data_IF_738312931177
#
_entry.id   IF_738312931177
#
_cell.length_a   1.000
_cell.length_b   1.000
_cell.length_c   1.000
_cell.angle_alpha   90.00
_cell.angle_beta   90.00
_cell.angle_gamma   90.00
#
_symmetry.space_group_name_H-M   'P 1'
#
loop_
_entity.id
_entity.type
_entity.pdbx_description
1 polymer ?
#
# COMPACT_ATOMS: atom_id res chain seq x y z
N UNK A 1 -16.89 -0.39 9.10
CA UNK A 1 -16.85 1.11 8.75
C UNK A 1 -15.17 0.68 8.27
N UNK A 2 -15.02 1.50 7.03
CA UNK A 2 -13.38 1.49 5.95
C UNK A 2 -13.70 3.12 6.36
N UNK A 3 -12.43 3.22 7.44
CA UNK A 3 -12.26 4.45 7.21
C UNK A 3 -11.48 5.34 6.07
N UNK A 4 -11.73 6.44 5.50
CA UNK A 4 -11.21 6.45 3.90
C UNK A 4 -9.95 6.30 3.85
N UNK A 5 -9.19 7.14 4.50
CA UNK A 5 -7.64 7.08 4.72
C UNK A 5 -7.32 6.55 6.06
N UNK A 6 -5.80 6.16 5.99
CA UNK A 6 -5.34 5.52 7.46
C UNK A 6 -4.57 6.38 7.82
N UNK A 7 -4.42 6.63 8.99
CA UNK A 7 -4.09 7.83 9.84
C UNK A 7 -2.60 7.14 10.51
N UNK A 8 -1.43 7.19 10.12
CA UNK A 8 -0.15 6.90 10.43
C UNK A 8 0.19 7.87 11.71
N UNK A 9 0.82 8.79 11.34
CA UNK A 9 1.27 10.04 12.01
C UNK A 9 0.86 11.32 12.72
N UNK A 10 1.61 11.60 13.51
CA UNK A 10 0.74 12.76 14.10
C UNK A 10 0.55 14.58 13.34
N UNK A 11 1.63 14.22 12.21
CA UNK A 11 1.52 15.19 10.86
C UNK A 11 0.55 15.35 10.04
N UNK A 12 0.00 14.01 10.15
CA UNK A 12 -1.52 13.98 9.53
C UNK A 12 -2.84 14.12 10.13
N UNK A 13 -2.85 14.62 11.41
CA UNK A 13 -3.70 15.05 12.16
C UNK A 13 -4.04 16.81 12.34
N UNK A 14 -2.46 17.81 12.20
CA UNK A 14 -2.02 18.79 12.25
C UNK A 14 -2.43 19.55 13.69
N UNK A 15 -3.33 20.19 13.72
CA UNK A 15 -3.70 20.53 15.40
C UNK A 15 -4.90 20.16 15.89
N UNK A 16 -5.28 18.78 15.07
CA UNK A 16 -6.79 18.44 16.09
C UNK A 16 -6.20 17.45 17.26
N UNK A 17 -5.29 17.01 17.43
CA UNK A 17 -5.22 16.31 18.48
C UNK A 17 -4.66 16.99 19.65
N UNK A 18 -4.46 18.48 19.33
CA UNK A 18 -4.49 19.46 20.80
C UNK A 18 -5.82 20.43 20.58
N UNK A 19 -6.64 20.58 19.46
CA UNK A 19 -7.75 20.94 19.81
C UNK A 19 -8.65 19.92 20.42
N UNK A 20 -8.73 19.02 20.21
CA UNK A 20 -9.82 17.99 21.16
C UNK A 20 -8.90 17.92 22.61
N UNK A 21 -7.63 18.58 23.23
CA UNK A 21 -7.48 18.36 24.60
C UNK A 21 -8.47 20.20 24.87
N UNK A 22 -8.10 21.05 24.02
CA UNK A 22 -8.71 22.57 24.51
C UNK A 22 -9.78 22.23 24.67
N UNK A 23 -10.86 21.72 23.91
CA UNK A 23 -11.99 21.49 23.77
C UNK A 23 -12.76 20.83 24.66
N UNK A 24 -11.78 19.66 25.46
CA UNK A 24 -12.35 18.71 26.37
C UNK A 24 -12.89 17.51 25.81
N UNK A 25 -12.90 17.00 24.42
CA UNK A 25 -13.34 16.45 24.45
C UNK A 25 -12.51 15.17 23.75
N UNK A 26 -12.75 14.49 25.58
CA UNK A 26 -11.84 13.27 26.12
C UNK A 26 -11.56 12.16 24.96
N UNK A 27 -13.13 11.61 24.31
CA UNK A 27 -13.41 10.48 23.89
C UNK A 27 -12.52 10.95 22.08
N UNK A 28 -12.84 12.42 21.81
CA UNK A 28 -12.18 12.12 20.35
C UNK A 28 -10.85 12.06 20.58
N UNK A 29 -10.05 12.63 21.47
CA UNK A 29 -8.81 12.69 21.87
C UNK A 29 -8.33 11.06 21.92
N UNK A 30 -8.75 10.36 23.00
CA UNK A 30 -8.38 9.01 22.56
C UNK A 30 -8.57 8.05 21.59
N UNK A 31 -9.57 8.41 21.08
CA UNK A 31 -9.80 7.88 19.59
C UNK A 31 -8.57 8.09 18.21
N UNK A 32 -8.64 9.14 18.44
CA UNK A 32 -7.02 10.12 17.68
C UNK A 32 -5.85 9.34 17.98
N UNK A 33 -5.98 9.20 19.18
CA UNK A 33 -4.51 8.40 19.86
C UNK A 33 -4.83 6.82 19.55
N UNK A 34 -5.69 6.55 19.89
CA UNK A 34 -5.61 5.08 19.11
C UNK A 34 -5.62 4.61 17.49
N UNK A 35 -6.01 5.68 16.77
CA UNK A 35 -5.79 5.34 15.36
C UNK A 35 -4.55 5.62 15.17
N UNK A 36 -3.87 5.99 15.74
CA UNK A 36 -1.98 6.62 15.32
C UNK A 36 -1.35 5.11 15.02
N UNK A 37 -0.31 5.10 14.47
CA UNK A 37 0.48 4.09 14.28
C UNK A 37 1.54 3.86 15.69
N UNK A 38 1.47 2.21 15.75
CA UNK A 38 2.28 2.08 17.24
C UNK A 38 3.52 1.31 16.58
N UNK A 39 4.10 1.75 15.41
CA UNK A 39 4.98 1.49 14.76
C UNK A 39 6.17 2.08 15.04
N UNK A 40 7.15 2.15 15.66
CA UNK A 40 8.42 3.17 16.07
C UNK A 40 8.81 3.37 15.05
N UNK A 41 9.28 3.17 13.54
CA UNK A 41 9.28 3.36 12.18
C UNK A 41 8.87 4.96 12.15
N UNK A 42 7.09 5.04 12.51
CA UNK A 42 6.46 6.16 11.70
C UNK A 42 6.87 7.24 12.29
N UNK A 43 7.52 7.35 13.85
CA UNK A 43 7.83 8.24 14.50
C UNK A 43 8.78 9.45 14.07
N UNK A 44 8.29 11.00 13.69
CA UNK A 44 9.18 12.02 13.28
C UNK A 44 10.66 11.54 13.22
N UNK A 45 10.82 10.88 14.74
CA UNK A 45 12.26 11.37 15.11
C UNK A 45 13.47 10.62 14.46
N UNK A 46 12.62 9.34 14.29
CA UNK A 46 13.45 8.35 12.81
C UNK A 46 13.44 7.98 11.38
N UNK A 47 13.02 9.38 11.30
CA UNK A 47 13.23 10.17 9.17
C UNK A 47 14.76 10.37 9.40
N UNK A 48 15.21 9.97 8.75
CA UNK A 48 16.83 10.10 7.90
C UNK A 48 16.46 10.40 6.77
N UNK A 49 17.52 11.28 6.20
CA UNK A 49 17.81 11.45 4.76
C UNK A 49 17.99 10.08 3.92
N UNK A 50 17.93 9.30 3.39
CA UNK A 50 17.73 8.05 2.60
C UNK A 50 19.24 8.77 1.59
N UNK A 51 20.35 7.77 1.41
CA UNK A 51 21.53 7.88 0.80
C UNK A 51 20.61 6.98 -0.53
N UNK A 52 21.35 7.98 -1.27
CA UNK A 52 21.06 8.11 -2.66
C UNK A 52 21.70 6.44 -3.13
N UNK A 53 20.87 5.31 -3.63
CA UNK A 53 21.07 4.04 -4.15
C UNK A 53 21.10 4.39 -5.54
N UNK A 54 22.08 5.42 -6.18
CA UNK A 54 22.18 5.70 -7.56
C UNK A 54 23.64 5.05 -8.40
N UNK A 55 24.15 4.86 -8.11
CA UNK A 55 25.13 3.73 -8.83
C UNK A 55 24.87 1.97 -9.68
N UNK A 56 23.68 1.90 -9.02
CA UNK A 56 23.47 0.39 -10.17
C UNK A 56 22.67 0.73 -11.17
N UNK A 57 21.77 2.08 -11.02
CA UNK A 57 20.53 2.56 -11.71
C UNK A 57 21.76 2.96 -13.30
N UNK A 58 22.48 3.71 -12.82
CA UNK A 58 23.33 4.26 -13.84
C UNK A 58 24.40 3.60 -14.22
N UNK A 59 24.72 2.55 -13.71
CA UNK A 59 25.36 1.53 -14.73
C UNK A 59 24.36 0.72 -15.76
N UNK A 60 23.42 0.46 -15.43
CA UNK A 60 21.95 -0.37 -15.73
C UNK A 60 21.56 0.36 -17.55
N UNK A 61 21.92 1.80 -16.92
CA UNK A 61 21.60 3.05 -18.06
C UNK A 61 22.67 3.05 -18.83
N UNK A 62 24.05 2.91 -18.57
CA UNK A 62 25.08 3.28 -19.26
C UNK A 62 25.31 1.89 -20.36
N UNK A 63 24.62 0.79 -20.05
CA UNK A 63 25.43 -0.63 -20.52
C UNK A 63 23.84 -0.93 -21.74
N UNK A 64 23.00 -0.07 -21.74
CA UNK A 64 21.64 -0.48 -22.49
C UNK A 64 20.82 -1.86 -22.25
N UNK A 65 20.81 -1.94 -20.73
CA UNK A 65 20.71 -3.63 -20.51
C UNK A 65 18.89 -3.39 -20.02
N UNK A 66 18.48 -4.79 -20.80
CA UNK A 66 17.10 -4.51 -21.03
C UNK A 66 16.18 -4.82 -19.03
N UNK A 67 15.11 -4.32 -19.16
CA UNK A 67 14.84 -4.67 -17.90
C UNK A 67 14.69 -6.15 -17.86
N UNK A 68 14.96 -6.43 -16.36
CA UNK A 68 15.05 -7.49 -15.73
C UNK A 68 14.08 -8.28 -15.50
N UNK A 69 13.57 -10.02 -16.31
CA UNK A 69 12.63 -10.91 -16.30
C UNK A 69 12.19 -11.22 -15.22
N UNK A 70 11.07 -10.51 -14.92
CA UNK A 70 10.37 -10.34 -13.61
C UNK A 70 10.22 -12.31 -13.02
N UNK A 71 10.42 -12.03 -12.15
CA UNK A 71 10.34 -13.57 -11.03
C UNK A 71 9.30 -14.54 -10.94
N UNK A 72 8.46 -13.08 -10.86
CA UNK A 72 6.67 -13.51 -10.37
C UNK A 72 5.85 -12.49 -11.15
N UNK A 73 5.17 -13.41 -11.51
CA UNK A 73 3.49 -12.30 -12.17
C UNK A 73 2.27 -12.55 -10.94
N UNK A 74 1.30 -11.60 -10.58
CA UNK A 74 -0.02 -11.72 -9.91
C UNK A 74 -0.86 -12.10 -11.37
N UNK A 75 -1.13 -13.73 -10.63
CA UNK A 75 -2.32 -14.39 -11.49
C UNK A 75 -3.30 -13.50 -12.12
N UNK A 76 -3.74 -12.53 -11.08
CA UNK A 76 -4.71 -11.50 -11.61
C UNK A 76 -4.80 -10.73 -12.15
N UNK A 77 -3.57 -10.27 -12.73
CA UNK A 77 -3.07 -9.05 -14.20
C UNK A 77 -3.48 -9.87 -15.06
N UNK A 78 -3.85 -11.20 -15.23
CA UNK A 78 -3.77 -11.89 -16.80
C UNK A 78 -3.07 -11.68 -17.46
N UNK A 79 -1.60 -11.68 -17.93
CA UNK A 79 -1.00 -11.53 -18.51
C UNK A 79 0.11 -12.99 -18.90
N UNK A 80 -0.92 -14.03 -19.07
CA UNK A 80 -0.87 -15.09 -19.46
C UNK A 80 -0.44 -15.52 -21.06
N UNK A 81 0.51 -15.65 -21.33
CA UNK A 81 0.76 -16.13 -22.87
C UNK A 81 0.78 -17.74 -23.53
N UNK A 82 -0.04 -16.89 -24.77
CA UNK A 82 -0.17 -18.68 -24.90
C UNK A 82 0.82 -18.95 -25.88
N UNK A 83 1.93 -19.68 -25.84
CA UNK A 83 3.36 -20.11 -26.28
C UNK A 83 2.93 -21.01 -27.13
N UNK A 84 2.08 -21.85 -26.76
CA UNK A 84 1.92 -22.91 -28.27
C UNK A 84 1.60 -22.32 -29.74
N UNK A 85 0.79 -21.77 -30.02
CA UNK A 85 0.61 -20.93 -31.11
C UNK A 85 2.02 -20.59 -31.72
N UNK A 86 3.09 -19.68 -30.79
CA UNK A 86 4.28 -19.53 -31.68
C UNK A 86 5.41 -20.81 -31.22
N UNK A 87 5.27 -21.81 -30.97
CA UNK A 87 5.58 -22.83 -30.69
C UNK A 87 4.93 -23.47 -32.35
N UNK A 88 4.36 -23.55 -32.43
CA UNK A 88 3.34 -24.36 -34.26
C UNK A 88 3.84 -23.51 -34.96
N UNK A 89 3.90 -22.27 -34.86
CA UNK A 89 4.13 -21.23 -36.60
C UNK A 89 5.60 -21.29 -36.93
N UNK A 90 6.54 -21.06 -35.41
CA UNK A 90 8.06 -20.87 -35.94
C UNK A 90 8.95 -22.04 -35.20
N UNK A 91 8.37 -23.09 -34.52
CA UNK A 91 9.15 -23.72 -33.66
C UNK A 91 9.81 -23.32 -32.39
N UNK A 92 10.63 -24.09 -32.20
CA UNK A 92 12.07 -24.17 -30.86
C UNK A 92 12.78 -22.87 -31.09
N UNK A 93 13.03 -22.52 -32.15
CA UNK A 93 13.95 -21.37 -32.46
C UNK A 93 12.95 -20.00 -32.21
N UNK A 94 11.93 -20.00 -32.66
CA UNK A 94 11.01 -19.23 -32.89
C UNK A 94 10.72 -18.66 -31.76
N UNK A 95 10.01 -19.55 -30.89
CA UNK A 95 9.69 -19.57 -29.25
C UNK A 95 10.82 -18.99 -28.33
N UNK A 96 12.28 -19.72 -28.47
CA UNK A 96 13.13 -18.72 -27.54
C UNK A 96 13.79 -17.74 -28.15
N UNK A 97 13.51 -17.19 -29.77
CA UNK A 97 13.62 -15.33 -29.81
C UNK A 97 12.71 -14.44 -28.88
N UNK A 98 11.55 -15.21 -28.68
CA UNK A 98 10.23 -14.80 -28.53
C UNK A 98 10.89 -14.28 -26.96
N UNK A 99 10.71 -15.56 -26.33
CA UNK A 99 11.53 -15.81 -24.37
C UNK A 99 12.43 -14.53 -24.31
N UNK A 100 13.29 -14.42 -25.20
CA UNK A 100 14.61 -13.41 -25.13
C UNK A 100 14.34 -11.89 -25.69
N UNK A 101 12.81 -11.80 -26.47
CA UNK A 101 12.45 -10.31 -26.70
C UNK A 101 11.55 -9.95 -25.77
N UNK A 102 10.86 -10.71 -24.88
CA UNK A 102 9.58 -10.61 -24.13
C UNK A 102 9.08 -11.35 -22.59
N UNK A 103 10.45 -11.73 -22.21
CA UNK A 103 11.00 -12.89 -21.40
C UNK A 103 9.55 -12.65 -20.08
N UNK A 104 8.72 -13.36 -20.13
CA UNK A 104 7.87 -14.08 -19.43
C UNK A 104 8.25 -14.45 -17.90
N UNK A 105 7.24 -14.06 -16.58
CA UNK A 105 7.30 -14.31 -15.12
C UNK A 105 8.03 -15.36 -15.24
N UNK A 106 8.66 -16.16 -14.29
CA UNK A 106 8.98 -17.44 -14.26
C UNK A 106 7.81 -18.10 -13.46
N UNK A 107 6.98 -17.15 -12.10
CA UNK A 107 5.91 -18.09 -11.67
C UNK A 107 4.87 -17.30 -11.39
N UNK A 108 3.62 -17.54 -11.99
CA UNK A 108 2.52 -16.80 -11.62
C UNK A 108 2.07 -17.48 -9.86
N UNK A 109 1.94 -16.18 -9.29
CA UNK A 109 1.56 -16.39 -7.89
C UNK A 109 0.28 -15.52 -7.74
N UNK A 110 -0.65 -15.78 -6.87
CA UNK A 110 -1.25 -15.07 -5.95
C UNK A 110 -0.87 -13.75 -5.22
N UNK A 111 -1.07 -12.82 -4.66
CA UNK A 111 -0.90 -11.13 -4.24
C UNK A 111 0.13 -11.60 -3.08
N UNK A 112 -0.31 -12.48 -2.58
CA UNK A 112 0.64 -12.85 -0.91
C UNK A 112 1.01 -14.76 -0.77
N UNK A 113 1.62 -14.65 -0.86
CA UNK A 113 2.19 -16.53 -0.19
C UNK A 113 1.15 -16.86 0.50
N UNK A 114 0.44 -17.84 0.60
CA UNK A 114 -0.30 -19.04 1.67
C UNK A 114 -0.16 -18.83 3.27
N UNK A 115 1.05 -18.53 3.55
CA UNK A 115 1.53 -18.63 4.36
C UNK A 115 1.82 -17.74 5.30
N UNK A 116 1.70 -16.39 4.27
CA UNK A 116 1.64 -14.93 4.68
C UNK A 116 0.49 -14.52 4.75
N UNK A 117 -0.42 -14.62 3.60
CA UNK A 117 -2.30 -14.64 4.13
C UNK A 117 -2.75 -15.30 5.18
N UNK A 118 -2.25 -16.14 5.88
CA UNK A 118 -2.34 -16.23 7.42
C UNK A 118 -1.83 -15.30 8.92
N UNK A 119 -0.52 -14.73 8.08
CA UNK A 119 -0.61 -13.70 9.09
C UNK A 119 -1.31 -12.33 9.12
N UNK A 120 -1.37 -11.97 7.79
CA UNK A 120 -2.13 -10.77 7.01
C UNK A 120 -2.84 -10.38 7.67
N UNK A 121 -3.85 -11.56 7.76
CA UNK A 121 -5.49 -11.71 7.88
C UNK A 121 -5.33 -11.39 9.38
N UNK A 122 -4.39 -11.52 10.13
CA UNK A 122 -4.19 -11.11 11.73
C UNK A 122 -3.92 -9.77 12.34
N UNK A 123 -3.01 -9.46 10.95
CA UNK A 123 -2.56 -7.72 11.11
C UNK A 123 -3.42 -7.07 11.05
N UNK A 124 -2.90 -5.57 12.06
CA UNK A 124 -4.05 -4.15 11.79
C UNK A 124 -3.32 -3.81 10.44
N UNK A 125 -4.56 -2.69 10.54
CA UNK A 125 -4.58 -2.03 8.70
C UNK A 125 -3.55 -1.43 8.70
N UNK A 126 -3.11 -0.69 9.58
CA UNK A 126 -1.66 -0.20 8.85
C UNK A 126 -0.58 -0.99 8.93
N UNK A 127 -0.21 -1.93 9.40
CA UNK A 127 0.51 -2.65 8.93
C UNK A 127 0.39 -3.50 7.54
N UNK A 128 -0.92 -3.84 7.30
CA UNK A 128 -1.27 -4.07 6.25
C UNK A 128 -0.97 -3.90 4.97
N UNK A 129 -1.70 -2.34 4.81
CA UNK A 129 -1.34 -1.34 4.00
C UNK A 129 0.16 -1.05 3.91
N UNK A 130 1.27 -1.66 4.56
CA UNK A 130 2.67 -1.36 4.81
C UNK A 130 3.11 -1.95 4.28
N UNK A 131 2.99 -3.63 4.32
CA UNK A 131 3.35 -4.78 3.54
C UNK A 131 3.08 -4.93 2.40
N UNK A 132 1.89 -4.15 1.87
CA UNK A 132 1.21 -3.88 0.18
C UNK A 132 2.11 -2.43 -0.57
N UNK A 133 3.10 -1.56 0.50
CA UNK A 133 3.32 -0.50 -0.30
C UNK A 133 2.34 0.45 -0.38
N UNK A 134 0.97 0.22 0.43
CA UNK A 134 -0.54 1.38 0.13
C UNK A 134 -0.26 2.16 1.14
N UNK A 135 0.90 2.60 1.65
CA UNK A 135 1.15 3.53 2.83
C UNK A 135 1.78 5.03 2.18
N UNK A 136 0.99 6.30 1.91
CA UNK A 136 2.10 7.48 1.56
C UNK A 136 1.89 8.20 2.55
N UNK A 137 3.14 8.54 3.78
CA UNK A 137 3.22 9.38 4.67
C UNK A 137 3.06 10.59 4.32
N UNK A 138 3.75 10.85 3.68
CA UNK A 138 3.49 12.57 3.31
C UNK A 138 2.09 12.99 2.56
N UNK A 139 0.64 11.73 2.77
CA UNK A 139 -0.26 12.39 2.34
C UNK A 139 -0.88 13.66 2.99
N UNK A 140 -1.54 14.19 2.36
CA UNK A 140 -2.10 15.50 2.80
C UNK A 140 -3.00 15.07 3.95
N UNK A 141 -3.21 16.58 5.25
CA UNK A 141 -3.64 16.38 6.10
C UNK A 141 -5.29 15.94 5.91
N UNK A 142 -5.33 14.75 6.44
CA UNK A 142 -6.95 13.94 6.57
C UNK A 142 -8.14 15.22 7.08
N UNK A 143 -9.07 15.46 6.13
CA UNK A 143 -10.46 16.43 6.31
C UNK A 143 -11.21 15.33 7.06
N UNK A 144 -10.97 14.63 7.93
CA UNK A 144 -11.91 14.11 8.63
C UNK A 144 -12.97 14.89 9.42
N UNK A 145 -14.42 14.87 9.01
CA UNK A 145 -15.34 15.66 9.85
C UNK A 145 -15.31 14.86 11.15
N UNK A 146 -15.47 16.08 12.03
CA UNK A 146 -15.48 15.95 13.51
C UNK A 146 -16.71 14.83 14.07
N UNK A 147 -15.50 13.63 14.22
CA UNK A 147 -16.43 12.75 14.96
C UNK A 147 -17.36 12.47 15.53
N UNK A 148 -17.60 13.41 16.53
CA UNK A 148 -18.46 13.86 17.03
C UNK A 148 -19.92 14.09 16.23
N UNK A 149 -19.49 15.13 15.84
CA UNK A 149 -20.75 15.69 14.48
C UNK A 149 -21.44 14.47 13.99
N UNK A 150 -20.66 13.71 13.48
CA UNK A 150 -20.73 12.49 12.70
C UNK A 150 -22.12 11.70 13.35
N UNK A 151 -21.29 11.44 14.52
CA UNK A 151 -22.17 10.42 15.79
C UNK A 151 -23.96 11.20 16.05
N UNK A 152 -23.59 12.95 16.00
CA UNK A 152 -25.00 13.65 16.17
C UNK A 152 -25.73 13.23 15.03
N UNK A 153 -25.20 13.74 13.93
CA UNK A 153 -25.93 13.46 12.43
C UNK A 153 -26.49 11.66 12.30
N UNK A 154 -25.73 10.98 12.41
CA UNK A 154 -26.57 9.56 12.46
C UNK A 154 -27.58 9.71 13.50
N UNK A 155 -27.58 10.09 15.05
CA UNK A 155 -28.73 9.91 15.84
C UNK A 155 -29.59 10.31 15.17
N UNK A 156 -29.18 11.68 14.43
CA UNK A 156 -30.77 12.57 14.48
C UNK A 156 -31.59 11.54 12.95
N UNK A 157 -30.47 11.85 12.27
CA UNK A 157 -31.26 10.44 10.74
C UNK A 157 -31.91 9.12 11.53
N UNK A 158 -31.18 8.64 12.65
CA UNK A 158 -31.97 7.56 13.40
C UNK A 158 -33.39 7.90 13.74
N UNK A 159 -33.48 9.22 14.26
CA UNK A 159 -34.56 9.54 14.81
C UNK A 159 -35.76 10.08 13.86
N UNK A 160 -35.26 10.49 12.71
CA UNK A 160 -36.09 10.60 11.45
C UNK A 160 -36.68 9.53 10.68
N UNK A 161 -36.62 8.17 11.10
CA UNK A 161 -36.42 6.94 10.53
C UNK A 161 -37.01 5.68 11.40
N UNK A 162 -37.38 6.59 12.80
CA UNK A 162 -38.50 5.90 13.31
C UNK A 162 -39.73 6.23 13.49
#
# INVERSE_FOLDING_TARGET
MRTSQLIINENQLGTRLNQAIVDHRRGEFGLLLAMLSNDARDMAQFHLDQAPSDVETKLKRQFELPEPQALTSALHLGEDRDNSEQFHQAGLSGFHLQQYLSPEPLVHRGRDPLAMQEVLANCDPVTLARFHNELDADAPSLELPHFTEQIVRQRALGDILA
#
